data_IF_430026666540
#
_entry.id   IF_430026666540
#
_cell.length_a   1.000
_cell.length_b   1.000
_cell.length_c   1.000
_cell.angle_alpha   90.00
_cell.angle_beta   90.00
_cell.angle_gamma   90.00
#
_symmetry.space_group_name_H-M   'P 1'
#
loop_
_entity.id
_entity.type
_entity.pdbx_description
1 polymer ?
#
# COMPACT_ATOMS: atom_id res chain seq x y z
N UNK A 1 -4.80 12.35 -26.46
CA UNK A 1 -5.39 12.43 -24.80
C UNK A 1 -4.96 11.04 -23.95
N UNK A 2 -3.86 11.93 -23.20
CA UNK A 2 -3.09 10.59 -22.17
C UNK A 2 -4.02 10.70 -21.16
N UNK A 3 -5.29 10.02 -21.33
CA UNK A 3 -6.13 9.08 -19.75
C UNK A 3 -5.62 8.68 -18.27
N UNK A 4 -5.28 9.45 -17.22
CA UNK A 4 -4.81 9.19 -15.77
C UNK A 4 -6.04 8.41 -15.04
N UNK A 5 -5.72 7.24 -15.17
CA UNK A 5 -6.98 6.39 -13.97
C UNK A 5 -6.62 6.27 -12.81
N UNK A 6 -7.01 6.74 -11.58
CA UNK A 6 -7.03 6.67 -10.51
C UNK A 6 -7.76 5.07 -9.73
N UNK A 7 -7.00 4.37 -8.98
CA UNK A 7 -7.95 3.56 -8.08
C UNK A 7 -7.31 3.54 -6.60
N UNK A 8 -8.76 3.18 -5.94
CA UNK A 8 -8.14 2.88 -3.85
C UNK A 8 -8.59 1.36 -4.06
N UNK A 9 -8.38 0.79 -3.45
CA UNK A 9 -8.71 -0.64 -3.23
C UNK A 9 -8.90 -0.95 -1.56
N UNK A 10 -9.84 -1.59 -1.08
CA UNK A 10 -9.78 -1.55 0.44
C UNK A 10 -9.25 -3.43 0.68
N UNK A 11 -7.79 -3.28 0.83
CA UNK A 11 -6.89 -4.50 1.38
C UNK A 11 -7.48 -5.34 2.73
N UNK A 12 -7.12 -6.59 3.06
CA UNK A 12 -6.97 -6.56 4.26
C UNK A 12 -6.56 -5.63 5.40
N UNK A 13 -7.44 -5.88 6.87
CA UNK A 13 -6.51 -4.76 8.03
C UNK A 13 -7.84 -3.47 7.38
N UNK A 14 -8.23 -3.17 6.36
CA UNK A 14 -9.23 -1.73 6.23
C UNK A 14 -10.86 -2.27 7.05
N UNK A 15 -10.97 -1.07 7.12
CA UNK A 15 -12.43 -1.28 8.21
C UNK A 15 -13.48 -1.16 7.36
N UNK A 16 -14.88 -2.31 7.99
CA UNK A 16 -16.39 -2.36 7.34
C UNK A 16 -16.34 -3.82 6.80
N UNK A 17 -15.53 -4.78 7.40
CA UNK A 17 -15.72 -6.29 6.82
C UNK A 17 -15.60 -6.84 8.11
N UNK A 18 -15.72 -6.42 9.45
CA UNK A 18 -15.64 -7.15 10.56
C UNK A 18 -14.31 -7.47 10.75
N UNK A 19 -13.93 -8.28 12.47
CA UNK A 19 -13.14 -7.84 13.04
C UNK A 19 -12.01 -8.92 12.32
N UNK A 20 -11.61 -10.43 11.84
CA UNK A 20 -11.28 -11.07 10.83
C UNK A 20 -10.11 -10.12 9.91
N UNK A 21 -11.09 -9.44 9.28
CA UNK A 21 -10.23 -9.19 8.16
C UNK A 21 -9.73 -7.33 8.84
N UNK A 22 -10.26 -7.15 9.38
CA UNK A 22 -9.24 -5.49 10.31
C UNK A 22 -8.41 -6.65 11.15
N UNK A 23 -8.20 -7.70 12.06
CA UNK A 23 -7.02 -7.75 12.45
C UNK A 23 -6.04 -8.57 12.08
N UNK A 24 -6.38 -9.02 10.41
CA UNK A 24 -5.47 -9.22 10.15
C UNK A 24 -3.85 -8.80 9.82
N UNK A 25 -3.81 -7.31 10.13
CA UNK A 25 -2.44 -7.21 10.51
C UNK A 25 -2.29 -6.32 11.62
N UNK A 26 -2.89 -7.35 12.57
CA UNK A 26 -2.31 -6.84 13.93
C UNK A 26 -0.92 -7.10 14.23
N UNK A 27 0.02 -6.52 14.42
CA UNK A 27 1.43 -7.14 15.18
C UNK A 27 2.02 -7.65 13.35
N UNK A 28 1.47 -7.03 12.57
CA UNK A 28 2.11 -7.95 11.35
C UNK A 28 2.06 -6.48 10.26
N UNK A 29 1.65 -5.36 10.07
CA UNK A 29 2.00 -4.04 9.34
C UNK A 29 2.84 -4.15 8.45
N UNK A 30 2.46 -4.11 7.18
CA UNK A 30 3.15 -3.92 6.26
C UNK A 30 3.55 -5.25 5.54
N UNK A 31 2.53 -6.05 5.54
CA UNK A 31 2.58 -7.67 4.98
C UNK A 31 1.60 -7.85 4.48
N UNK A 32 0.43 -7.99 4.48
CA UNK A 32 -0.97 -8.74 3.66
C UNK A 32 -1.63 -7.96 3.37
N UNK A 33 -1.53 -6.43 3.20
CA UNK A 33 -2.45 -5.23 2.83
C UNK A 33 -1.31 -4.71 1.78
N UNK A 34 -0.74 -5.43 2.12
CA UNK A 34 0.75 -4.96 0.49
C UNK A 34 0.56 -5.86 -0.48
N UNK A 35 0.76 -6.80 -0.50
CA UNK A 35 0.30 -8.49 -1.06
C UNK A 35 -1.25 -8.16 -1.61
N UNK A 36 -2.23 -7.86 -1.05
CA UNK A 36 -3.71 -7.66 -1.77
C UNK A 36 -3.63 -6.33 -2.53
N UNK A 37 -3.38 -4.87 -2.33
CA UNK A 37 -3.03 -3.91 -3.13
C UNK A 37 -2.00 -4.29 -4.77
N UNK A 38 -0.97 -4.93 -4.51
CA UNK A 38 -0.37 -5.40 -5.24
C UNK A 38 -1.12 -6.54 -6.21
N UNK A 39 -1.92 -7.33 -5.95
CA UNK A 39 -2.30 -8.31 -6.62
C UNK A 39 -3.88 -7.51 -7.02
N UNK A 40 -4.68 -6.95 -6.80
CA UNK A 40 -5.51 -6.07 -7.00
C UNK A 40 -5.46 -5.17 -8.22
N UNK A 41 -4.18 -4.34 -7.76
CA UNK A 41 -3.65 -4.05 -9.47
C UNK A 41 -3.15 -4.10 -10.64
N UNK A 42 -3.13 -5.67 -10.25
CA UNK A 42 -2.28 -7.07 -11.70
C UNK A 42 -3.89 -7.20 -11.93
N UNK A 43 -5.24 -7.44 -11.34
CA UNK A 43 -6.49 -7.78 -11.33
C UNK A 43 -7.00 -6.50 -12.19
N UNK A 44 -6.37 -5.47 -11.89
CA UNK A 44 -7.52 -4.75 -12.73
C UNK A 44 -6.90 -4.55 -14.17
N UNK A 45 -5.08 -4.36 -14.26
CA UNK A 45 -5.25 -4.11 -15.41
C UNK A 45 -5.65 -5.32 -16.15
N UNK A 46 -5.42 -6.44 -15.37
CA UNK A 46 -5.57 -7.49 -16.63
C UNK A 46 -7.20 -7.26 -16.87
N UNK A 47 -7.92 -7.18 -16.30
CA UNK A 47 -9.30 -6.99 -16.42
C UNK A 47 -9.55 -5.86 -17.48
N UNK A 48 -9.13 -4.67 -17.28
CA UNK A 48 -9.17 -3.10 -17.93
C UNK A 48 -8.11 -3.31 -19.54
N UNK A 49 -8.02 -3.86 -21.00
CA UNK A 49 -7.11 -3.40 -21.24
C UNK A 49 -6.78 -2.24 -21.88
N UNK A 50 -7.56 -1.52 -21.64
CA UNK A 50 -7.08 -0.19 -21.60
C UNK A 50 -6.05 0.62 -21.18
N UNK A 51 -5.91 -0.11 -20.19
CA UNK A 51 -5.10 0.67 -18.87
C UNK A 51 -3.26 -0.07 -19.38
N UNK A 52 -2.54 1.11 -18.95
CA UNK A 52 -1.27 0.94 -19.46
C UNK A 52 -0.53 0.43 -18.92
N UNK A 53 -0.11 -1.01 -18.37
CA UNK A 53 0.78 -1.57 -17.37
C UNK A 53 2.03 -1.15 -17.36
N UNK A 54 2.53 -0.20 -18.17
CA UNK A 54 3.93 0.53 -18.04
C UNK A 54 4.00 1.42 -17.46
N UNK A 55 3.30 2.07 -17.25
CA UNK A 55 2.85 3.73 -16.54
C UNK A 55 2.39 3.58 -15.47
N UNK A 56 2.39 2.51 -14.27
CA UNK A 56 1.89 2.49 -13.02
C UNK A 56 2.90 3.22 -11.94
N UNK A 57 1.90 3.92 -11.35
CA UNK A 57 2.58 4.76 -10.23
C UNK A 57 1.88 4.62 -9.19
N UNK A 58 2.90 5.07 -7.88
CA UNK A 58 2.05 4.79 -6.80
C UNK A 58 1.94 5.88 -5.64
N UNK A 59 1.10 5.79 -5.05
CA UNK A 59 1.06 7.50 -4.26
C UNK A 59 0.33 7.12 -2.67
N UNK A 60 0.70 7.58 -1.59
CA UNK A 60 -0.05 7.82 -0.50
C UNK A 60 0.88 8.77 0.88
N UNK A 61 -0.12 8.98 1.50
CA UNK A 61 -0.10 10.06 2.78
C UNK A 61 -0.12 9.20 4.08
N UNK A 62 1.15 9.54 5.02
CA UNK A 62 0.99 8.85 6.32
C UNK A 62 1.11 7.40 6.20
N UNK A 63 0.21 6.49 6.72
CA UNK A 63 0.53 4.81 6.60
C UNK A 63 0.53 4.45 5.08
N UNK A 64 -0.50 5.16 4.07
CA UNK A 64 -0.21 5.11 2.66
C UNK A 64 0.95 5.07 2.14
N UNK A 65 1.79 6.59 2.97
CA UNK A 65 3.17 6.60 2.60
C UNK A 65 3.88 5.87 3.02
N UNK A 66 3.94 4.76 3.75
CA UNK A 66 4.72 3.11 4.02
C UNK A 66 4.31 2.14 3.27
N UNK A 67 2.91 1.95 3.16
CA UNK A 67 3.12 1.04 2.22
C UNK A 67 2.99 1.43 0.45
N UNK A 68 2.84 2.73 0.19
CA UNK A 68 3.73 3.46 -0.99
C UNK A 68 5.17 2.56 -1.29
N UNK A 69 6.49 3.48 0.01
CA UNK A 69 7.30 2.55 -0.07
C UNK A 69 7.45 1.04 -0.08
N UNK A 70 6.67 0.41 0.50
CA UNK A 70 6.46 -1.15 1.00
C UNK A 70 6.25 -1.82 -0.38
N UNK A 71 5.21 -1.22 -1.42
CA UNK A 71 4.94 -1.42 -2.79
C UNK A 71 6.24 -1.77 -3.77
N UNK A 72 6.87 -0.19 -3.16
CA UNK A 72 7.75 -0.24 -4.65
C UNK A 72 9.15 -1.39 -4.47
N UNK A 73 9.34 -1.33 -2.85
CA UNK A 73 10.37 -2.67 -2.75
C UNK A 73 9.83 -3.57 -3.04
N UNK A 74 8.95 -4.05 -2.69
CA UNK A 74 8.07 -5.27 -2.84
C UNK A 74 7.80 -5.70 -3.91
N UNK A 75 7.34 -5.35 -4.87
CA UNK A 75 6.19 -5.64 -5.97
C UNK A 75 7.33 -6.05 -7.11
N UNK A 76 7.77 -6.63 -8.25
CA UNK A 76 8.16 -7.31 -9.40
C UNK A 76 9.50 -6.09 -9.65
N UNK A 77 10.66 -6.39 -9.89
CA UNK A 77 11.27 -5.59 -10.78
C UNK A 77 10.43 -4.67 -11.91
N UNK A 78 10.64 -2.97 -12.02
CA UNK A 78 10.25 -2.41 -12.63
C UNK A 78 8.53 -2.14 -13.33
N UNK A 79 7.80 -2.72 -11.72
CA UNK A 79 6.07 -3.13 -11.71
C UNK A 79 5.64 -1.38 -11.53
N UNK A 80 6.28 -0.42 -11.05
CA UNK A 80 6.35 0.63 -10.47
C UNK A 80 7.05 1.85 -11.62
N UNK A 81 6.91 2.48 -12.33
CA UNK A 81 7.77 3.47 -13.07
C UNK A 81 8.22 4.79 -11.64
N UNK A 82 7.31 4.90 -10.70
CA UNK A 82 7.62 5.92 -9.69
C UNK A 82 6.81 5.41 -8.45
N UNK A 83 6.79 5.80 -7.02
CA UNK A 83 6.52 6.20 -5.84
C UNK A 83 6.51 7.09 -4.90
N UNK A 84 5.59 7.67 -4.43
CA UNK A 84 4.97 8.99 -4.04
C UNK A 84 5.27 8.91 -2.85
N UNK A 85 6.05 8.22 -1.78
CA UNK A 85 5.71 8.59 -0.49
C UNK A 85 5.72 9.69 0.29
N UNK A 86 4.54 10.00 0.73
CA UNK A 86 4.56 11.46 2.14
C UNK A 86 4.27 11.29 3.59
N UNK A 87 4.94 11.89 4.09
CA UNK A 87 4.72 11.51 5.42
C UNK A 87 4.90 10.22 6.08
N UNK A 88 5.71 9.33 5.55
CA UNK A 88 5.66 7.77 6.15
C UNK A 88 6.10 7.81 7.11
N UNK A 89 5.30 6.69 7.96
CA UNK A 89 5.73 5.97 9.44
C UNK A 89 6.84 5.04 8.76
N UNK A 90 8.43 5.23 8.47
CA UNK A 90 9.59 4.99 8.35
C UNK A 90 9.98 3.69 9.55
N UNK A 91 9.43 4.00 10.86
CA UNK A 91 9.93 2.86 12.03
C UNK A 91 8.69 3.22 13.17
N UNK A 92 8.32 2.27 13.46
CA UNK A 92 7.34 1.95 13.95
C UNK A 92 7.49 2.18 15.68
N UNK A 93 8.75 2.00 16.07
CA UNK A 93 9.40 2.28 17.31
C UNK A 93 9.25 3.60 17.76
N UNK A 94 9.11 5.13 16.89
CA UNK A 94 9.29 6.10 17.15
C UNK A 94 7.80 6.51 16.82
N UNK A 95 6.48 5.51 16.10
CA UNK A 95 5.64 5.77 16.13
C UNK A 95 4.47 5.90 16.96
N UNK A 96 3.98 6.71 18.21
CA UNK A 96 3.20 5.99 18.95
C UNK A 96 3.97 5.28 20.31
N UNK A 97 4.92 5.60 20.88
CA UNK A 97 5.51 5.85 22.17
C UNK A 97 6.94 6.53 22.16
N UNK A 98 7.14 7.51 22.31
CA UNK A 98 8.34 8.28 22.68
C UNK A 98 8.74 8.27 24.11
N UNK A 99 7.42 7.76 25.13
CA UNK A 99 7.35 8.06 26.34
C UNK A 99 7.25 6.60 27.21
N UNK A 100 7.63 5.21 26.53
CA UNK A 100 7.40 3.88 27.46
C UNK A 100 8.75 3.47 26.90
N UNK A 101 9.91 3.46 26.40
CA UNK A 101 11.01 3.06 26.83
C UNK A 101 11.78 3.77 27.85
N UNK A 102 11.29 4.24 28.89
CA UNK A 102 12.20 4.68 29.93
C UNK A 102 11.44 4.32 31.38
N UNK A 103 11.56 3.07 31.60
CA UNK A 103 11.55 2.16 33.14
C UNK A 103 12.00 1.10 32.86
#
# INVERSE_FOLDING_TARGET
MQLTTASQIDGRGSNGRGWKYRSAIYGALGTVEIEDQIEAIRQVIKKYPFLDARRLSVFGWSYGGFAAALMAERAPEAFFKCAISVAPVANFQYYGNASYFSS
#
